data_IF_264756628601
#
_entry.id   IF_264756628601
#
_cell.length_a   1.000
_cell.length_b   1.000
_cell.length_c   1.000
_cell.angle_alpha   90.00
_cell.angle_beta   90.00
_cell.angle_gamma   90.00
#
_symmetry.space_group_name_H-M   'P 1'
#
loop_
_entity.id
_entity.type
_entity.pdbx_description
1 polymer ?
#
# COMPACT_ATOMS: atom_id res chain seq x y z
N UNK A 1 43.09 -26.67 23.23
CA UNK A 1 44.12 -26.17 22.60
C UNK A 1 43.74 -27.18 21.20
N UNK A 2 44.10 -26.53 20.32
CA UNK A 2 43.58 -25.22 19.34
C UNK A 2 43.11 -24.78 18.42
N UNK A 3 42.53 -23.54 18.08
CA UNK A 3 41.50 -23.24 17.00
C UNK A 3 42.79 -22.04 16.61
N UNK A 4 43.48 -22.40 15.73
CA UNK A 4 44.18 -21.55 15.11
C UNK A 4 43.58 -21.07 13.64
N UNK A 5 42.74 -19.55 14.17
CA UNK A 5 43.44 -19.16 12.32
C UNK A 5 42.33 -17.57 12.73
N UNK A 6 42.90 -16.55 13.32
CA UNK A 6 42.90 -15.38 13.41
C UNK A 6 43.93 -15.49 11.15
N UNK A 7 42.89 -15.06 10.27
CA UNK A 7 43.07 -14.31 9.04
C UNK A 7 41.94 -13.10 8.75
N UNK A 8 41.88 -12.20 8.22
CA UNK A 8 40.98 -11.14 7.54
C UNK A 8 39.74 -11.09 7.46
N UNK A 9 39.16 -10.15 8.01
CA UNK A 9 38.10 -9.72 8.09
C UNK A 9 39.09 -8.01 7.82
N UNK A 10 39.11 -7.83 6.62
CA UNK A 10 39.15 -6.92 5.89
C UNK A 10 38.00 -5.29 6.55
N UNK A 11 38.96 -4.28 6.62
CA UNK A 11 38.34 -3.08 6.86
C UNK A 11 36.77 -3.16 6.19
N UNK A 12 35.49 -3.20 6.91
CA UNK A 12 34.06 -3.23 5.83
C UNK A 12 33.50 -2.15 6.24
N UNK A 13 34.57 -0.93 6.31
CA UNK A 13 33.88 0.45 6.39
C UNK A 13 32.74 1.23 5.76
N UNK A 14 33.08 0.45 4.29
CA UNK A 14 32.24 0.81 3.59
C UNK A 14 31.14 0.03 2.30
N UNK A 15 30.74 -0.96 3.30
CA UNK A 15 29.57 -1.79 2.78
C UNK A 15 28.65 -1.17 3.74
N UNK A 16 27.66 -0.34 3.23
CA UNK A 16 26.39 -0.18 4.25
C UNK A 16 25.81 -1.69 4.60
N UNK A 17 25.65 -2.47 4.86
CA UNK A 17 25.16 -3.58 4.87
C UNK A 17 23.86 -3.81 5.82
N UNK A 18 23.22 -3.64 4.94
CA UNK A 18 21.83 -4.48 4.73
C UNK A 18 21.32 -4.59 5.94
N UNK A 19 21.00 -4.42 6.62
CA UNK A 19 20.85 -5.45 8.27
C UNK A 19 19.35 -5.86 7.79
N UNK A 20 19.43 -7.04 7.31
CA UNK A 20 18.43 -7.81 6.82
C UNK A 20 18.07 -8.13 8.08
N UNK A 21 16.69 -8.06 8.79
CA UNK A 21 16.31 -8.50 10.60
C UNK A 21 14.98 -8.60 9.84
N UNK A 22 15.43 -10.46 10.67
CA UNK A 22 14.19 -11.46 10.37
C UNK A 22 12.86 -10.72 10.88
N UNK A 23 11.39 -10.92 10.47
CA UNK A 23 10.53 -10.41 10.71
C UNK A 23 9.77 -11.28 12.05
N UNK A 24 9.28 -11.32 12.87
CA UNK A 24 8.77 -11.74 13.75
C UNK A 24 7.17 -12.31 12.65
N UNK A 25 7.10 -13.77 13.19
CA UNK A 25 6.32 -14.67 12.37
C UNK A 25 5.06 -14.53 13.24
N UNK A 26 3.75 -14.53 12.90
CA UNK A 26 2.52 -14.43 13.62
C UNK A 26 1.89 -15.74 13.24
N UNK A 27 2.08 -16.77 14.41
CA UNK A 27 1.88 -18.01 14.66
C UNK A 27 0.30 -18.92 14.18
N UNK A 28 -0.78 -17.57 14.55
CA UNK A 28 -2.12 -17.93 14.30
C UNK A 28 -2.44 -17.74 13.07
N UNK A 29 -1.81 -16.27 12.19
CA UNK A 29 -2.01 -16.46 10.73
C UNK A 29 -1.63 -17.20 9.90
N UNK A 30 -0.47 -17.99 10.32
CA UNK A 30 0.44 -19.20 9.41
C UNK A 30 -0.63 -20.29 9.93
N UNK A 31 -0.80 -20.81 10.70
CA UNK A 31 -1.96 -22.01 11.00
C UNK A 31 -2.99 -21.69 9.50
N UNK A 32 -3.72 -20.98 10.38
CA UNK A 32 -4.94 -20.20 9.81
C UNK A 32 -4.75 -20.54 7.97
N UNK A 33 -3.39 -19.74 7.31
CA UNK A 33 -3.21 -19.87 5.67
C UNK A 33 -2.83 -21.52 5.57
N UNK A 34 -2.41 -22.36 6.34
CA UNK A 34 -2.18 -23.51 6.31
C UNK A 34 -3.43 -24.52 6.12
N UNK A 35 -4.34 -23.95 7.37
CA UNK A 35 -5.64 -24.67 7.38
C UNK A 35 -6.59 -24.45 5.62
N UNK A 36 -6.22 -23.07 5.39
CA UNK A 36 -7.09 -22.24 4.46
C UNK A 36 -6.58 -23.23 3.13
N UNK A 37 -5.48 -24.16 3.01
CA UNK A 37 -4.85 -24.70 2.01
C UNK A 37 -3.68 -23.65 1.29
N UNK A 38 -2.98 -22.70 1.48
CA UNK A 38 -2.30 -22.10 1.11
C UNK A 38 -1.19 -22.97 1.19
N UNK A 39 -0.03 -22.46 0.28
CA UNK A 39 1.36 -22.80 0.20
C UNK A 39 2.65 -22.48 1.12
N UNK A 40 3.12 -22.94 1.72
CA UNK A 40 3.79 -22.27 3.12
C UNK A 40 4.76 -21.55 2.96
N UNK A 41 5.23 -21.37 1.79
CA UNK A 41 5.85 -19.89 1.01
C UNK A 41 4.77 -18.54 1.47
N UNK A 42 3.87 -18.92 0.86
CA UNK A 42 2.43 -17.50 0.77
C UNK A 42 2.31 -17.48 1.94
N UNK A 43 2.18 -18.99 2.98
CA UNK A 43 1.55 -18.59 4.74
C UNK A 43 2.68 -17.59 5.07
N UNK A 44 3.69 -17.99 5.43
CA UNK A 44 5.07 -17.64 6.29
C UNK A 44 4.83 -15.66 5.53
N UNK A 45 4.52 -15.77 4.36
CA UNK A 45 4.74 -14.22 3.49
C UNK A 45 3.43 -13.55 4.14
N UNK A 46 2.45 -14.11 4.40
CA UNK A 46 1.42 -13.57 4.94
C UNK A 46 1.51 -12.89 6.70
N UNK A 47 1.50 -14.26 7.63
CA UNK A 47 1.71 -14.01 8.68
C UNK A 47 2.99 -13.15 8.83
N UNK A 48 3.99 -12.83 8.52
CA UNK A 48 4.68 -11.89 8.44
C UNK A 48 4.60 -10.58 8.47
N UNK A 49 3.38 -9.62 7.21
CA UNK A 49 2.78 -8.91 6.62
C UNK A 49 1.42 -8.22 7.88
N UNK A 50 0.99 -9.49 7.97
CA UNK A 50 -0.65 -9.01 8.59
C UNK A 50 -0.59 -9.74 9.83
N UNK A 51 -1.53 -9.16 10.94
CA UNK A 51 -1.66 -9.42 11.85
C UNK A 51 -3.06 -10.52 11.75
N UNK A 52 -3.74 -10.09 11.01
CA UNK A 52 -5.25 -11.07 10.94
C UNK A 52 -4.98 -11.79 9.17
N UNK A 53 -5.53 -12.81 9.44
CA UNK A 53 -5.85 -14.02 7.94
C UNK A 53 -7.12 -13.58 7.71
N UNK A 54 -7.35 -13.04 6.31
CA UNK A 54 -8.76 -13.03 5.58
C UNK A 54 -8.11 -14.04 4.15
N UNK A 55 -9.02 -14.85 4.56
CA UNK A 55 -9.24 -15.83 2.68
C UNK A 55 -9.57 -14.72 1.47
N UNK A 56 -10.44 -13.47 1.57
CA UNK A 56 -10.13 -12.28 0.69
C UNK A 56 -8.92 -11.39 0.12
N UNK A 57 -7.97 -11.62 1.05
CA UNK A 57 -6.21 -11.19 0.45
C UNK A 57 -5.98 -10.98 -0.69
N UNK A 58 -6.83 -12.30 -1.81
CA UNK A 58 -5.98 -11.70 -2.83
C UNK A 58 -7.38 -11.50 -3.81
N UNK A 59 -8.26 -11.00 -2.94
CA UNK A 59 -9.28 -10.98 -4.21
C UNK A 59 -8.68 -9.18 -4.44
N UNK A 60 -8.23 -9.35 -5.75
CA UNK A 60 -8.27 -7.79 -6.79
C UNK A 60 -9.22 -7.15 -7.50
N UNK A 61 -10.61 -8.09 -7.70
CA UNK A 61 -11.16 -7.38 -8.17
C UNK A 61 -11.50 -5.35 -7.60
N UNK A 62 -12.60 -4.61 -9.00
CA UNK A 62 -12.52 -3.40 -8.26
C UNK A 62 -14.35 -3.37 -7.43
N UNK A 63 -14.53 -4.26 -7.52
CA UNK A 63 -15.66 -4.29 -6.40
C UNK A 63 -15.37 -4.64 -5.24
N UNK A 64 -14.31 -5.00 -4.92
CA UNK A 64 -13.20 -5.20 -3.57
C UNK A 64 -13.17 -4.03 -2.99
N UNK A 65 -12.53 -3.05 -3.70
CA UNK A 65 -12.01 -1.71 -3.65
C UNK A 65 -12.88 -1.15 -2.57
N UNK A 66 -12.47 -0.92 -1.13
CA UNK A 66 -13.33 0.35 -0.46
C UNK A 66 -14.27 1.17 -1.34
N UNK A 67 -15.66 1.09 -1.12
CA UNK A 67 -16.21 2.76 -1.71
C UNK A 67 -15.38 3.73 -0.92
N UNK A 68 -15.06 5.10 -2.32
CA UNK A 68 -14.61 6.03 -1.83
C UNK A 68 -15.55 6.86 -1.03
N UNK A 69 -16.58 6.84 -1.61
CA UNK A 69 -17.99 6.82 -0.06
C UNK A 69 -17.84 6.95 1.30
N UNK A 70 -17.39 6.22 1.45
CA UNK A 70 -17.25 5.34 3.15
C UNK A 70 -15.73 6.45 3.87
N UNK A 71 -15.03 7.54 3.09
CA UNK A 71 -14.03 7.76 2.98
C UNK A 71 -14.34 9.05 3.57
N UNK A 72 -13.62 9.58 4.91
CA UNK A 72 -14.00 10.53 6.03
C UNK A 72 -14.02 12.06 5.27
N UNK A 73 -15.01 13.18 4.89
CA UNK A 73 -15.09 13.93 4.53
C UNK A 73 -15.26 13.88 2.83
N UNK A 74 -15.45 12.65 2.37
CA UNK A 74 -15.32 12.50 0.97
C UNK A 74 -16.97 13.33 0.40
N UNK A 75 -18.05 12.16 0.96
CA UNK A 75 -19.41 12.84 0.82
C UNK A 75 -19.23 14.61 0.11
N UNK A 76 -19.23 15.57 1.79
CA UNK A 76 -19.08 16.71 1.55
C UNK A 76 -18.18 17.15 1.01
N UNK A 77 -16.91 16.99 0.74
CA UNK A 77 -16.29 17.05 -1.17
C UNK A 77 -16.79 17.08 -2.16
N UNK A 78 -17.63 16.25 -2.50
CA UNK A 78 -18.72 16.07 -3.37
C UNK A 78 -19.45 16.67 -4.08
N UNK A 79 -20.39 17.04 -2.50
CA UNK A 79 -21.31 18.17 -2.68
C UNK A 79 -20.84 19.35 -2.89
N UNK A 80 -19.84 19.65 -2.40
CA UNK A 80 -19.41 20.83 -2.82
C UNK A 80 -18.87 21.38 -4.70
N UNK A 81 -18.37 20.45 -4.98
CA UNK A 81 -17.89 20.04 -6.29
C UNK A 81 -18.61 20.20 -7.05
N UNK A 82 -20.05 19.39 -6.65
CA UNK A 82 -21.54 19.35 -7.62
C UNK A 82 -22.04 20.34 -7.57
N UNK A 83 -22.19 21.72 -6.28
CA UNK A 83 -22.38 22.73 -6.57
C UNK A 83 -21.35 23.81 -7.31
N UNK A 84 -20.03 23.75 -7.18
CA UNK A 84 -19.21 24.78 -7.74
C UNK A 84 -19.47 23.86 -9.53
N UNK A 85 -20.03 23.45 -10.04
CA UNK A 85 -19.88 22.94 -11.42
C UNK A 85 -21.44 23.35 -11.63
N UNK A 86 -22.78 23.24 -11.18
CA UNK A 86 -23.77 24.12 -11.09
C UNK A 86 -24.02 25.16 -11.47
N UNK A 87 -23.30 25.89 -10.34
CA UNK A 87 -22.76 27.21 -10.16
C UNK A 87 -22.17 27.69 -11.05
N UNK A 88 -21.71 27.27 -12.04
CA UNK A 88 -20.46 27.94 -13.04
C UNK A 88 -19.43 28.53 -12.38
N UNK A 89 -18.92 28.12 -10.88
CA UNK A 89 -17.76 28.63 -10.33
C UNK A 89 -16.20 28.34 -10.79
N UNK A 90 -15.53 28.73 -10.72
CA UNK A 90 -13.94 28.65 -11.41
C UNK A 90 -13.25 27.75 -9.88
N UNK A 91 -13.33 26.24 -10.52
CA UNK A 91 -12.33 25.27 -9.76
C UNK A 91 -10.77 25.43 -9.89
N UNK A 92 -10.19 25.91 -8.61
CA UNK A 92 -8.69 25.53 -9.13
C UNK A 92 -8.01 24.04 -8.19
N UNK A 93 -7.74 23.11 -9.28
CA UNK A 93 -6.70 22.39 -8.19
C UNK A 93 -5.89 22.00 -8.19
N UNK A 94 -5.37 22.08 -7.28
CA UNK A 94 -3.79 21.68 -6.33
C UNK A 94 -3.47 20.29 -6.38
N UNK A 95 -2.67 20.01 -6.68
CA UNK A 95 -1.91 18.75 -6.12
C UNK A 95 -0.60 18.61 -5.92
N UNK A 96 -0.18 17.62 -5.36
CA UNK A 96 1.43 17.67 -4.89
C UNK A 96 2.25 17.35 -6.20
N UNK A 97 3.49 17.44 -6.33
CA UNK A 97 4.46 17.28 -7.53
C UNK A 97 4.88 15.78 -7.89
N UNK A 98 4.00 14.56 -6.80
CA UNK A 98 4.30 13.36 -7.41
C UNK A 98 3.38 12.67 -8.71
N UNK A 99 3.86 11.74 -9.25
CA UNK A 99 3.40 11.18 -10.12
C UNK A 99 1.92 10.78 -10.07
N UNK A 100 1.52 10.61 -8.89
CA UNK A 100 -0.32 10.46 -7.91
C UNK A 100 -0.76 11.92 -8.34
N UNK A 101 -0.39 12.50 -8.08
CA UNK A 101 -1.17 14.29 -7.71
C UNK A 101 -1.09 14.41 -9.33
N UNK A 102 -0.18 14.40 -10.22
CA UNK A 102 -0.12 14.85 -11.57
C UNK A 102 -1.34 14.17 -12.06
N UNK A 103 -1.29 13.02 -12.32
CA UNK A 103 -2.37 11.58 -12.40
C UNK A 103 -3.90 12.04 -11.93
N UNK A 104 -3.87 12.29 -10.76
CA UNK A 104 -5.10 12.67 -9.91
C UNK A 104 -5.81 13.95 -11.00
N UNK A 105 -4.45 15.29 -11.21
CA UNK A 105 -4.94 15.99 -11.53
C UNK A 105 -5.77 16.14 -12.97
N UNK A 106 -4.86 15.01 -13.29
CA UNK A 106 -5.28 15.36 -15.10
C UNK A 106 -6.59 14.46 -15.61
N UNK A 107 -6.99 13.08 -14.64
CA UNK A 107 -8.08 12.71 -14.34
C UNK A 107 -9.57 13.33 -14.35
N UNK A 108 -9.42 14.81 -13.07
CA UNK A 108 -10.35 15.09 -12.65
C UNK A 108 -10.49 16.39 -13.76
N UNK A 109 -8.86 17.24 -13.91
CA UNK A 109 -9.91 18.17 -15.29
C UNK A 109 -10.29 17.17 -16.75
N UNK A 110 -9.84 16.34 -16.96
CA UNK A 110 -10.45 15.66 -18.33
C UNK A 110 -12.66 15.57 -17.61
N UNK A 111 -12.51 15.42 -16.71
CA UNK A 111 -13.96 14.78 -15.93
C UNK A 111 -14.97 16.62 -15.79
N UNK A 112 -14.19 16.92 -15.55
CA UNK A 112 -14.89 18.52 -15.30
C UNK A 112 -15.03 18.89 -16.88
N UNK A 113 -14.18 19.04 -17.67
CA UNK A 113 -14.40 19.88 -18.99
C UNK A 113 -14.90 18.69 -20.04
N UNK A 114 -15.21 17.57 -19.73
CA UNK A 114 -16.47 17.03 -20.78
C UNK A 114 -17.99 16.58 -20.20
N UNK A 115 -18.19 17.16 -19.00
CA UNK A 115 -19.51 17.67 -18.78
C UNK A 115 -19.95 18.67 -18.35
N UNK A 116 -18.99 19.65 -18.58
CA UNK A 116 -19.71 21.63 -18.95
C UNK A 116 -20.13 21.31 -20.12
#
# INVERSE_FOLDING_TARGET
MNGINTLNALSLKDFRIVLIKERSLNQDVYTSCIDAGYPEIIARLIAGRKDVFNKNIFEFSLDAIQPAMTMAGVPTAVDRIVKAIYNDETILIFTDYDVDGCTSMAIRCIFCYTNI
#
